data_IF_883411717855
#
_entry.id   IF_883411717855
#
_cell.length_a   1.000
_cell.length_b   1.000
_cell.length_c   1.000
_cell.angle_alpha   90.00
_cell.angle_beta   90.00
_cell.angle_gamma   90.00
#
_symmetry.space_group_name_H-M   'P 1'
#
loop_
_entity.id
_entity.type
_entity.pdbx_description
1 polymer ?
#
# COMPACT_ATOMS: atom_id res chain seq x y z
N UNK A 1 44.84 40.66 -74.25
CA UNK A 1 45.35 39.56 -73.33
C UNK A 1 44.69 40.77 -72.00
N UNK A 2 44.09 40.71 -70.84
CA UNK A 2 44.14 39.21 -70.14
C UNK A 2 43.19 38.60 -70.00
N UNK A 3 43.94 37.55 -69.41
CA UNK A 3 42.52 36.10 -69.07
C UNK A 3 41.95 36.45 -67.77
N UNK A 4 40.84 35.58 -67.34
CA UNK A 4 40.10 35.38 -66.07
C UNK A 4 41.06 34.21 -65.54
N UNK A 5 40.80 34.18 -64.02
CA UNK A 5 41.33 33.35 -63.36
C UNK A 5 40.03 32.44 -62.95
N UNK A 6 40.32 30.75 -63.12
CA UNK A 6 39.49 29.77 -62.82
C UNK A 6 38.83 29.86 -61.79
N UNK A 7 37.29 29.23 -61.21
CA UNK A 7 36.55 28.63 -60.23
C UNK A 7 37.17 27.45 -59.44
N UNK A 8 38.16 27.67 -57.96
CA UNK A 8 38.32 26.67 -57.30
C UNK A 8 36.92 26.91 -56.06
N UNK A 9 36.50 25.48 -56.35
CA UNK A 9 35.30 24.78 -55.53
C UNK A 9 36.32 23.95 -53.89
N UNK A 10 35.78 24.44 -52.73
CA UNK A 10 36.21 24.06 -51.97
C UNK A 10 34.74 23.71 -51.44
N UNK A 11 34.81 22.55 -50.86
CA UNK A 11 34.00 21.83 -50.09
C UNK A 11 33.90 22.34 -48.67
N UNK A 12 32.44 23.35 -48.53
CA UNK A 12 32.00 23.35 -46.93
C UNK A 12 30.78 22.45 -46.74
N UNK A 13 30.97 21.16 -47.13
CA UNK A 13 29.90 19.82 -46.42
C UNK A 13 30.44 19.42 -45.32
N UNK A 14 30.38 19.97 -44.25
CA UNK A 14 30.20 19.89 -42.82
C UNK A 14 29.84 20.76 -42.01
N UNK A 15 28.56 20.75 -41.70
CA UNK A 15 27.84 21.31 -40.47
C UNK A 15 26.42 20.92 -40.73
N UNK A 16 25.91 19.84 -40.88
CA UNK A 16 24.24 19.58 -40.86
C UNK A 16 24.33 18.48 -39.85
N UNK A 17 25.48 17.13 -39.40
CA UNK A 17 24.95 15.91 -39.16
C UNK A 17 25.43 15.82 -37.68
N UNK A 18 25.65 16.71 -36.57
CA UNK A 18 25.91 16.69 -35.28
C UNK A 18 24.41 16.77 -34.39
N UNK A 19 23.58 17.35 -34.82
CA UNK A 19 22.15 17.19 -34.74
C UNK A 19 21.23 16.20 -34.22
N UNK A 20 21.40 14.95 -34.79
CA UNK A 20 20.37 13.88 -34.44
C UNK A 20 20.32 12.67 -33.59
N UNK A 21 21.94 12.57 -32.66
CA UNK A 21 22.53 11.47 -31.95
C UNK A 21 21.91 12.07 -30.32
N UNK A 22 21.31 13.09 -29.76
CA UNK A 22 21.88 13.71 -28.26
C UNK A 22 20.05 13.40 -27.91
N UNK A 23 18.81 12.76 -28.84
CA UNK A 23 17.45 12.85 -28.08
C UNK A 23 16.76 11.25 -28.56
N UNK A 24 17.66 10.12 -28.49
CA UNK A 24 17.54 9.02 -27.98
C UNK A 24 17.36 8.06 -27.01
N UNK A 25 18.24 9.22 -25.93
CA UNK A 25 18.56 8.47 -24.59
C UNK A 25 17.43 8.58 -23.70
N UNK A 26 16.95 10.21 -23.62
CA UNK A 26 15.69 10.30 -23.03
C UNK A 26 14.64 9.55 -22.35
N UNK A 27 14.14 9.14 -24.12
CA UNK A 27 12.93 8.23 -23.39
C UNK A 27 13.44 6.79 -23.05
N UNK A 28 14.34 6.39 -23.73
CA UNK A 28 15.11 5.16 -23.04
C UNK A 28 15.34 5.13 -21.59
N UNK A 29 16.38 6.11 -21.39
CA UNK A 29 16.07 6.48 -19.09
C UNK A 29 14.93 6.73 -18.80
N UNK A 30 13.71 7.16 -19.18
CA UNK A 30 12.47 7.26 -18.63
C UNK A 30 12.24 6.08 -18.74
N UNK A 31 12.07 5.19 -19.83
CA UNK A 31 11.69 3.94 -19.79
C UNK A 31 12.41 2.54 -19.03
N UNK A 32 13.73 3.18 -18.28
CA UNK A 32 14.28 2.56 -17.47
C UNK A 32 13.79 2.87 -15.81
N UNK A 33 14.01 3.91 -15.65
CA UNK A 33 13.37 4.61 -14.66
C UNK A 33 11.69 3.84 -14.15
N UNK A 34 10.93 3.83 -15.06
CA UNK A 34 9.44 3.20 -14.68
C UNK A 34 9.49 1.76 -14.64
N UNK A 35 10.26 1.19 -15.21
CA UNK A 35 10.34 -0.17 -14.93
C UNK A 35 11.40 -0.80 -13.73
N UNK A 36 11.93 0.03 -13.32
CA UNK A 36 12.62 -0.26 -11.96
C UNK A 36 11.40 -0.10 -10.66
N UNK A 37 10.80 1.42 -10.59
CA UNK A 37 9.48 1.57 -10.03
C UNK A 37 8.58 0.28 -10.32
N UNK A 38 8.13 -0.13 -11.18
CA UNK A 38 7.33 -1.46 -11.64
C UNK A 38 7.78 -2.45 -10.57
N UNK A 39 9.11 -3.02 -11.16
CA UNK A 39 9.88 -4.17 -10.32
C UNK A 39 10.04 -3.78 -8.65
N UNK A 40 10.05 -2.23 -8.15
CA UNK A 40 9.87 -2.18 -6.83
C UNK A 40 9.05 -2.57 -5.99
N UNK A 41 7.56 -2.27 -6.33
CA UNK A 41 6.31 -2.62 -6.65
C UNK A 41 6.01 -4.22 -6.40
N UNK A 42 6.37 -4.52 -7.66
CA UNK A 42 6.51 -6.14 -7.59
C UNK A 42 7.47 -7.30 -6.45
N UNK A 43 8.62 -6.79 -6.50
CA UNK A 43 8.99 -7.14 -5.46
C UNK A 43 8.80 -7.09 -3.66
N UNK A 44 7.96 -6.25 -3.70
CA UNK A 44 7.33 -5.71 -1.99
C UNK A 44 6.82 -6.88 -1.50
N UNK A 45 7.05 -6.95 0.01
CA UNK A 45 6.54 -8.15 0.07
C UNK A 45 5.65 -7.59 1.73
N UNK A 46 4.22 -7.84 1.40
CA UNK A 46 3.15 -7.03 2.39
C UNK A 46 3.53 -7.95 3.51
N UNK A 47 3.02 -6.91 4.71
CA UNK A 47 2.90 -7.14 6.36
C UNK A 47 2.32 -8.40 6.41
N UNK A 48 0.78 -8.37 5.94
CA UNK A 48 -0.44 -9.07 6.18
C UNK A 48 -0.18 -9.72 4.55
N UNK A 49 -0.03 -11.14 4.87
CA UNK A 49 -0.49 -12.11 3.56
C UNK A 49 -2.06 -13.08 3.89
N UNK A 50 -1.88 -13.07 2.33
CA UNK A 50 -3.20 -13.49 2.37
C UNK A 50 -3.41 -15.13 2.78
N UNK A 51 -2.34 -15.61 2.47
CA UNK A 51 -2.42 -17.34 2.10
C UNK A 51 -1.53 -18.08 2.88
N UNK A 52 -1.18 -17.73 4.06
CA UNK A 52 -0.23 -18.54 4.81
C UNK A 52 -1.40 -19.76 5.45
N UNK A 53 -0.90 -21.29 5.04
CA UNK A 53 -1.47 -22.33 5.05
C UNK A 53 -1.18 -22.52 6.61
N UNK A 54 -0.40 -22.25 6.96
CA UNK A 54 -0.16 -21.81 8.31
C UNK A 54 -1.12 -21.25 9.44
N UNK A 55 -1.86 -20.73 9.23
CA UNK A 55 -2.97 -19.98 10.10
C UNK A 55 -4.40 -20.93 10.25
N UNK A 56 -4.81 -20.66 11.31
CA UNK A 56 -5.91 -21.43 12.24
C UNK A 56 -7.29 -21.12 11.20
N UNK A 57 -8.39 -21.66 11.26
CA UNK A 57 -9.51 -21.24 11.30
C UNK A 57 -10.21 -22.44 12.82
N UNK A 58 -11.08 -21.83 13.34
CA UNK A 58 -12.16 -22.01 14.39
C UNK A 58 -12.72 -23.11 13.52
N UNK A 59 -13.32 -24.13 14.56
CA UNK A 59 -14.34 -24.84 14.19
C UNK A 59 -15.92 -24.41 14.66
N UNK A 60 -16.38 -23.96 15.57
CA UNK A 60 -17.28 -22.88 15.46
C UNK A 60 -17.30 -21.66 15.94
N UNK A 61 -18.16 -20.50 15.34
CA UNK A 61 -17.50 -19.22 15.71
C UNK A 61 -18.54 -18.81 16.04
N UNK A 62 -18.98 -17.87 17.16
CA UNK A 62 -19.96 -17.38 17.96
C UNK A 62 -19.91 -15.88 17.50
N UNK A 63 -18.44 -15.19 16.96
CA UNK A 63 -18.76 -14.03 16.52
C UNK A 63 -18.49 -12.95 17.74
N UNK A 64 -18.03 -13.13 18.88
CA UNK A 64 -17.39 -12.00 19.64
C UNK A 64 -16.46 -11.29 19.42
N UNK A 65 -16.27 -10.08 19.48
CA UNK A 65 -14.89 -9.56 18.91
C UNK A 65 -14.21 -8.70 20.18
N UNK A 66 -13.10 -9.06 20.46
CA UNK A 66 -12.63 -7.92 21.72
C UNK A 66 -11.18 -6.88 21.60
N UNK A 67 -11.29 -5.87 22.10
CA UNK A 67 -10.60 -5.50 21.60
C UNK A 67 -9.44 -5.00 22.78
N UNK A 68 -8.12 -5.75 22.87
CA UNK A 68 -7.68 -5.64 24.13
C UNK A 68 -6.07 -4.46 24.24
N UNK A 69 -6.56 -3.54 24.75
CA UNK A 69 -5.35 -2.53 25.00
C UNK A 69 -4.65 -2.22 23.76
N UNK A 70 -5.61 -1.52 22.69
CA UNK A 70 -4.96 -1.72 21.45
C UNK A 70 -4.06 -0.21 21.21
N UNK A 71 -3.48 -0.37 20.62
CA UNK A 71 -2.47 0.95 19.97
C UNK A 71 -3.13 1.04 18.98
N UNK A 72 -3.09 2.10 17.82
CA UNK A 72 -2.72 1.90 16.43
C UNK A 72 -2.82 3.83 15.77
N UNK A 73 -1.12 3.59 14.79
CA UNK A 73 -1.31 4.69 13.87
C UNK A 73 -1.22 3.92 12.58
N UNK A 74 -1.89 5.08 11.45
CA UNK A 74 -1.98 4.76 10.37
C UNK A 74 -0.62 4.99 9.51
N UNK A 75 0.10 3.70 8.64
CA UNK A 75 0.91 3.83 8.36
C UNK A 75 1.50 5.19 7.27
N UNK A 76 0.12 5.49 6.34
CA UNK A 76 0.36 7.03 5.84
C UNK A 76 0.01 7.94 6.77
N UNK A 77 0.09 7.99 7.96
CA UNK A 77 -0.05 9.37 8.58
C UNK A 77 0.38 9.05 9.83
N UNK A 78 2.07 9.00 10.15
CA UNK A 78 2.27 7.96 11.17
C UNK A 78 2.36 9.62 12.66
N UNK A 79 2.23 10.47 12.11
CA UNK A 79 2.14 11.59 13.23
C UNK A 79 0.88 11.28 14.32
N UNK A 80 -0.25 11.02 13.80
CA UNK A 80 -1.44 10.89 14.28
C UNK A 80 -2.31 9.58 14.58
N UNK A 81 -2.04 9.76 16.20
CA UNK A 81 -2.59 8.46 16.74
C UNK A 81 -3.99 8.59 16.93
N UNK A 82 -4.27 7.19 16.61
CA UNK A 82 -6.11 7.45 16.33
C UNK A 82 -6.59 6.34 17.65
N UNK A 83 -5.56 5.34 18.13
CA UNK A 83 -6.22 4.93 18.96
C UNK A 83 -5.23 4.70 20.43
N UNK A 84 -5.14 5.08 21.78
CA UNK A 84 -4.15 4.57 22.50
C UNK A 84 -4.88 3.82 23.95
N UNK A 85 -4.67 2.31 23.84
CA UNK A 85 -5.17 1.95 25.00
C UNK A 85 -6.14 1.41 25.26
N UNK A 86 -6.75 1.04 23.42
CA UNK A 86 -8.34 1.46 23.53
C UNK A 86 -8.87 0.09 23.32
N UNK A 87 -9.72 -0.14 24.61
CA UNK A 87 -10.43 -1.46 25.10
C UNK A 87 -11.69 -1.51 24.64
N UNK A 88 -12.31 -2.94 23.56
CA UNK A 88 -14.06 -2.25 23.41
C UNK A 88 -14.69 -3.69 23.31
N UNK A 89 -15.25 -4.66 24.12
CA UNK A 89 -16.04 -5.83 23.61
C UNK A 89 -17.53 -5.76 23.11
N UNK A 90 -17.00 -6.53 21.55
CA UNK A 90 -18.75 -6.61 21.19
C UNK A 90 -19.39 -8.03 21.27
N UNK A 91 -20.43 -8.33 22.09
CA UNK A 91 -20.93 -9.61 22.32
C UNK A 91 -21.54 -10.34 20.78
N UNK A 92 -21.32 -11.48 20.80
CA UNK A 92 -21.94 -11.64 20.15
C UNK A 92 -23.92 -11.65 19.78
N UNK A 93 -24.46 -11.57 19.25
CA UNK A 93 -26.13 -11.21 18.84
C UNK A 93 -26.70 -10.10 18.90
N UNK A 94 -25.48 -9.03 19.49
CA UNK A 94 -26.04 -7.60 19.97
C UNK A 94 -25.37 -6.71 18.82
N UNK A 95 -25.88 -5.82 18.28
CA UNK A 95 -25.67 -4.86 17.33
C UNK A 95 -25.12 -3.57 18.60
N UNK A 96 -24.11 -3.44 18.91
CA UNK A 96 -23.40 -2.43 18.63
C UNK A 96 -23.09 -0.93 18.22
N UNK A 97 -23.36 0.43 18.06
CA UNK A 97 -23.11 1.24 17.70
C UNK A 97 -21.63 1.72 18.21
N UNK A 98 -20.96 2.13 17.48
CA UNK A 98 -19.92 2.96 17.65
C UNK A 98 -20.03 4.28 17.31
N UNK A 99 -20.39 5.51 18.31
CA UNK A 99 -20.50 6.82 17.77
C UNK A 99 -19.15 7.80 18.13
N UNK A 100 -18.97 8.27 17.67
CA UNK A 100 -17.56 9.66 17.55
C UNK A 100 -18.40 10.57 16.85
N UNK A 101 -17.29 11.84 17.27
CA UNK A 101 -17.71 13.21 16.66
C UNK A 101 -17.63 13.20 14.96
N UNK A 102 -18.49 13.88 14.67
CA UNK A 102 -18.30 13.40 13.50
C UNK A 102 -16.65 14.65 12.50
N UNK A 103 -15.42 14.51 12.93
CA UNK A 103 -14.45 14.40 12.61
C UNK A 103 -13.55 13.25 12.02
N UNK A 104 -12.72 13.67 11.06
CA UNK A 104 -12.01 12.39 10.04
C UNK A 104 -11.07 11.44 11.00
N UNK A 105 -10.97 12.28 12.28
CA UNK A 105 -9.86 11.22 12.89
C UNK A 105 -10.67 10.70 13.85
N UNK A 106 -11.58 10.32 14.16
CA UNK A 106 -12.62 9.74 15.61
C UNK A 106 -11.98 8.12 15.14
N UNK A 107 -11.33 7.56 14.44
CA UNK A 107 -11.32 5.68 14.37
C UNK A 107 -12.46 5.60 14.24
N UNK A 108 -13.80 5.40 13.93
CA UNK A 108 -14.60 4.81 13.60
C UNK A 108 -14.89 3.56 12.50
N UNK A 109 -14.39 3.97 11.72
CA UNK A 109 -13.54 3.55 10.22
C UNK A 109 -12.57 2.70 10.50
N UNK A 110 -11.67 2.64 11.82
CA UNK A 110 -10.50 2.35 11.93
C UNK A 110 -11.03 0.67 12.89
N UNK A 111 -11.67 0.87 13.47
CA UNK A 111 -12.36 -0.86 14.09
C UNK A 111 -13.00 -1.46 12.96
N UNK A 112 -13.63 -0.88 12.34
CA UNK A 112 -13.98 -1.97 11.27
C UNK A 112 -12.51 -2.62 9.83
N UNK A 113 -12.10 -1.39 9.92
CA UNK A 113 -10.55 -1.68 8.87
C UNK A 113 -9.53 -3.21 9.92
N UNK A 114 -9.40 -2.93 11.32
CA UNK A 114 -9.12 -3.64 12.52
C UNK A 114 -9.40 -4.91 12.33
N UNK A 115 -11.03 -5.88 12.41
CA UNK A 115 -11.56 -6.24 12.66
C UNK A 115 -11.03 -7.28 11.41
N UNK A 116 -11.20 -6.66 10.10
CA UNK A 116 -11.05 -7.38 8.87
C UNK A 116 -9.87 -7.50 8.62
N UNK A 117 -8.50 -6.75 9.56
CA UNK A 117 -7.51 -6.87 8.92
C UNK A 117 -6.65 -6.55 8.08
N UNK A 118 -7.57 -5.44 7.57
CA UNK A 118 -6.78 -4.93 6.95
C UNK A 118 -5.34 -4.10 7.40
N UNK A 119 -4.95 -3.29 8.20
CA UNK A 119 -3.94 -3.49 9.19
C UNK A 119 -4.32 -4.09 10.39
N UNK A 120 -2.95 -4.33 10.80
CA UNK A 120 -2.45 -5.23 12.40
C UNK A 120 -2.07 -4.11 13.41
N UNK A 121 -3.09 -3.70 14.34
CA UNK A 121 -2.62 -2.81 15.75
C UNK A 121 -0.79 -3.12 16.18
N UNK A 122 -0.47 -1.84 16.44
CA UNK A 122 0.59 -1.29 16.72
C UNK A 122 1.15 -1.78 17.93
N UNK A 123 0.15 -2.25 19.17
CA UNK A 123 0.60 -2.72 20.32
C UNK A 123 -1.06 -3.35 20.71
N UNK A 124 -0.95 -3.95 21.70
CA UNK A 124 -2.65 -5.03 21.94
C UNK A 124 -2.85 -6.14 20.64
N UNK A 125 -4.32 -6.14 20.87
CA UNK A 125 -4.70 -6.92 20.40
C UNK A 125 -6.22 -7.24 19.82
N UNK A 126 -6.77 -7.87 18.78
CA UNK A 126 -7.69 -7.97 18.48
C UNK A 126 -8.21 -10.07 18.33
N UNK A 127 -9.39 -9.74 19.24
CA UNK A 127 -10.00 -11.14 19.28
C UNK A 127 -10.90 -11.42 19.05
N UNK A 128 -11.13 -12.48 18.15
CA UNK A 128 -12.27 -13.37 17.55
C UNK A 128 -12.92 -14.37 18.68
N UNK A 129 -13.82 -14.60 19.50
CA UNK A 129 -13.87 -15.74 19.94
C UNK A 129 -13.00 -16.04 20.84
N UNK A 130 -11.84 -14.87 21.34
CA UNK A 130 -10.76 -14.95 22.52
C UNK A 130 -9.54 -15.54 21.87
N UNK A 131 -9.79 -15.54 20.19
CA UNK A 131 -8.51 -16.04 19.54
C UNK A 131 -8.05 -14.72 18.92
N UNK A 132 -6.47 -14.50 19.11
CA UNK A 132 -6.37 -13.51 17.93
C UNK A 132 -6.10 -14.14 16.89
N UNK A 133 -7.00 -12.67 16.19
CA UNK A 133 -7.06 -12.81 14.47
C UNK A 133 -5.69 -12.79 14.14
N UNK A 134 -4.84 -12.46 14.05
CA UNK A 134 -3.44 -12.49 13.81
C UNK A 134 -2.73 -13.79 13.12
N UNK A 135 -3.37 -14.58 14.12
CA UNK A 135 -3.23 -16.18 14.04
C UNK A 135 -3.90 -17.24 13.30
N UNK A 136 -5.30 -16.62 12.90
CA UNK A 136 -6.19 -16.93 11.79
C UNK A 136 -5.78 -16.54 10.04
N UNK A 137 -6.33 -17.51 9.85
CA UNK A 137 -6.34 -17.33 8.35
C UNK A 137 -7.00 -16.53 7.32
N UNK A 138 -6.39 -15.65 7.14
CA UNK A 138 -6.87 -14.04 6.46
C UNK A 138 -8.62 -14.17 6.02
N UNK A 139 -7.84 -14.99 4.60
CA UNK A 139 -9.14 -15.50 4.05
C UNK A 139 -10.40 -16.18 4.46
N UNK A 140 -10.41 -17.18 5.69
CA UNK A 140 -10.96 -17.29 6.39
C UNK A 140 -11.76 -16.83 7.34
N UNK A 141 -11.02 -15.51 8.07
CA UNK A 141 -11.47 -14.44 8.68
C UNK A 141 -12.31 -13.40 8.04
N UNK A 142 -11.92 -13.18 6.75
CA UNK A 142 -12.84 -11.96 6.32
C UNK A 142 -14.35 -13.05 5.45
N UNK A 143 -14.13 -14.12 5.18
CA UNK A 143 -15.66 -14.61 4.69
C UNK A 143 -16.38 -15.04 6.14
N UNK A 144 -16.08 -15.03 7.47
CA UNK A 144 -17.06 -14.75 8.31
C UNK A 144 -17.65 -13.38 8.33
N UNK A 145 -17.11 -12.33 8.05
CA UNK A 145 -17.47 -11.11 7.97
C UNK A 145 -18.35 -10.79 6.73
N UNK A 146 -19.76 -10.04 7.50
CA UNK A 146 -20.26 -9.65 6.29
C UNK A 146 -20.60 -8.28 6.43
N UNK A 147 -20.32 -7.38 5.43
CA UNK A 147 -20.12 -5.56 5.57
C UNK A 147 -21.49 -5.10 4.47
#
# INVERSE_FOLDING_TARGET
MTISPPTQTTPQTIAIATGTLMFKDLTFSKGKIAGYKLFEVIRQRPKIVQDTADGRCLDEVHGNIEFEEVAFIYPSSPDVMIFRDFSLFFPVGKTGAVIGGSGSGSGKSTIVALIERIYDPNQGQVLLDKVDIKTLQLKWLRDQIGL
#
